data_IF_456483833316
#
_entry.id   IF_456483833316
#
_cell.length_a   1.000
_cell.length_b   1.000
_cell.length_c   1.000
_cell.angle_alpha   90.00
_cell.angle_beta   90.00
_cell.angle_gamma   90.00
#
_symmetry.space_group_name_H-M   'P 1'
#
loop_
_entity.id
_entity.type
_entity.pdbx_description
1 polymer ?
#
# COMPACT_ATOMS: atom_id res chain seq x y z
N UNK A 1 19.56 -7.09 -2.77
CA UNK A 1 17.96 -7.54 -2.01
C UNK A 1 17.23 -6.22 -2.64
N UNK A 2 15.81 -6.45 -3.15
CA UNK A 2 15.32 -5.52 -3.53
C UNK A 2 14.68 -4.54 -2.52
N UNK A 3 14.31 -3.48 -2.51
CA UNK A 3 13.68 -2.81 -2.10
C UNK A 3 11.77 -2.90 -2.25
N UNK A 4 10.75 -2.01 -1.46
CA UNK A 4 9.66 -2.28 -1.84
C UNK A 4 9.48 -1.46 -3.42
N UNK A 5 10.09 -0.46 -3.66
CA UNK A 5 10.13 0.20 -4.73
C UNK A 5 10.63 -0.63 -5.62
N UNK A 6 11.73 -1.42 -5.39
CA UNK A 6 12.22 -2.21 -6.80
C UNK A 6 11.51 -3.39 -6.96
N UNK A 7 10.59 -4.34 -6.08
CA UNK A 7 10.03 -5.44 -6.56
C UNK A 7 8.51 -4.87 -6.83
N UNK A 8 8.32 -4.04 -6.80
CA UNK A 8 6.84 -3.40 -7.19
C UNK A 8 7.54 -3.11 -8.45
N UNK A 9 8.01 -2.17 -8.95
CA UNK A 9 9.05 -2.27 -10.43
C UNK A 9 9.13 -3.18 -11.19
N UNK A 10 9.01 -4.41 -10.13
CA UNK A 10 9.53 -5.67 -11.36
C UNK A 10 8.39 -6.62 -11.65
N UNK A 11 7.48 -5.74 -10.86
CA UNK A 11 6.18 -6.68 -11.15
C UNK A 11 4.87 -5.60 -11.84
N UNK A 12 4.85 -5.88 -13.25
CA UNK A 12 4.20 -4.80 -14.17
C UNK A 12 2.83 -4.54 -13.07
N UNK A 13 2.19 -5.39 -12.47
CA UNK A 13 0.76 -5.14 -11.74
C UNK A 13 1.13 -3.75 -10.98
N UNK A 14 2.31 -3.89 -10.31
CA UNK A 14 2.68 -2.87 -9.65
C UNK A 14 3.06 -1.28 -10.14
N UNK A 15 3.10 -1.22 -11.55
CA UNK A 15 4.21 -0.31 -12.39
C UNK A 15 3.29 1.49 -12.18
N UNK A 16 1.67 1.28 -12.16
CA UNK A 16 0.99 2.46 -11.72
C UNK A 16 1.88 2.96 -10.12
N UNK A 17 1.44 2.58 -9.08
CA UNK A 17 2.19 2.45 -7.70
C UNK A 17 3.10 3.36 -7.85
N UNK A 18 4.66 2.28 -8.48
CA UNK A 18 5.70 3.01 -8.49
C UNK A 18 5.95 4.29 -9.36
N UNK A 19 5.08 4.47 -10.02
CA UNK A 19 5.28 6.11 -10.94
C UNK A 19 4.17 6.97 -9.88
N UNK A 20 3.25 6.59 -9.16
CA UNK A 20 2.93 7.31 -7.98
C UNK A 20 3.31 7.80 -7.08
N UNK A 21 4.90 6.70 -6.36
CA UNK A 21 5.09 6.85 -5.78
C UNK A 21 6.42 8.17 -5.79
N UNK A 22 7.15 7.54 -7.01
CA UNK A 22 7.96 8.67 -7.60
C UNK A 22 7.55 10.21 -7.86
N UNK A 23 6.12 9.90 -8.56
CA UNK A 23 5.72 11.38 -8.52
C UNK A 23 5.44 12.31 -7.19
N UNK A 24 4.98 11.26 -6.06
CA UNK A 24 4.78 12.12 -4.90
C UNK A 24 6.25 12.17 -3.64
N UNK A 25 7.43 11.92 -4.47
CA UNK A 25 8.50 11.61 -4.16
C UNK A 25 8.98 11.13 -2.83
N UNK A 26 7.93 10.13 -2.46
CA UNK A 26 8.34 9.22 -1.44
C UNK A 26 8.94 7.83 -1.87
N UNK A 27 10.27 7.91 -2.98
CA UNK A 27 10.50 6.35 -3.13
C UNK A 27 11.85 6.66 -2.61
N UNK A 28 12.63 7.77 -2.27
CA UNK A 28 12.99 7.71 -0.74
C UNK A 28 12.95 7.62 0.40
N UNK A 29 11.84 7.49 1.06
CA UNK A 29 11.49 7.37 2.52
C UNK A 29 11.20 6.07 1.87
N UNK A 30 10.40 5.23 1.07
CA UNK A 30 9.91 3.74 0.87
C UNK A 30 11.13 3.11 0.47
N UNK A 31 12.23 3.44 0.18
CA UNK A 31 13.79 2.87 0.37
C UNK A 31 14.11 3.19 1.62
N UNK A 32 14.33 4.26 2.26
CA UNK A 32 14.79 4.01 3.55
C UNK A 32 15.13 2.72 4.71
N UNK A 33 16.04 3.06 5.51
CA UNK A 33 15.91 2.08 6.36
C UNK A 33 14.50 1.63 7.27
N UNK A 34 13.62 0.74 6.92
CA UNK A 34 12.57 0.30 7.86
C UNK A 34 12.75 -0.43 8.77
N UNK A 35 12.36 -1.21 9.40
CA UNK A 35 10.74 -1.85 9.26
C UNK A 35 9.45 -0.79 8.40
N UNK A 36 9.29 -0.95 7.34
CA UNK A 36 7.39 -0.74 6.63
C UNK A 36 7.02 -1.66 6.36
N UNK A 37 5.41 -1.55 6.44
CA UNK A 37 4.38 -2.76 6.04
C UNK A 37 4.00 -1.80 4.98
N UNK A 38 3.78 -2.13 3.15
CA UNK A 38 3.22 -1.36 2.74
C UNK A 38 2.25 -2.52 1.76
N UNK A 39 0.79 -1.50 1.83
CA UNK A 39 -0.62 -2.48 1.34
C UNK A 39 -0.14 -1.41 -0.38
N UNK A 40 0.05 -2.46 -0.98
CA UNK A 40 0.23 -2.20 -2.70
C UNK A 40 -1.03 -2.84 -3.24
N UNK A 41 -1.45 -2.04 -3.95
CA UNK A 41 -2.84 -2.23 -5.20
C UNK A 41 -2.44 -2.82 -6.38
N UNK A 42 -3.06 -4.07 -6.76
CA UNK A 42 -2.57 -4.38 -8.27
C UNK A 42 -3.28 -2.97 -8.99
N UNK A 43 -3.17 -3.30 -10.34
CA UNK A 43 -3.50 -2.44 -11.42
C UNK A 43 -5.00 -3.52 -11.69
N UNK A 44 -5.50 -4.21 -11.01
CA UNK A 44 -6.95 -4.58 -11.06
C UNK A 44 -7.45 -3.81 -10.23
N UNK A 45 -6.89 -3.44 -8.74
CA UNK A 45 -7.56 -2.96 -7.98
C UNK A 45 -7.74 -1.18 -8.59
N UNK A 46 -7.00 -1.09 -9.56
CA UNK A 46 -6.54 -0.04 -9.81
C UNK A 46 -8.11 0.28 -10.74
N UNK A 47 -7.92 -0.77 -11.51
CA UNK A 47 -9.15 -0.98 -12.62
C UNK A 47 -10.82 -1.09 -12.20
N UNK A 48 -10.83 -1.40 -11.05
CA UNK A 48 -11.59 -1.43 -10.41
C UNK A 48 -12.40 -0.14 -9.97
N UNK A 49 -11.53 0.63 -9.57
CA UNK A 49 -11.72 1.83 -9.14
C UNK A 49 -12.54 2.87 -9.92
N UNK A 50 -13.66 3.64 -10.01
CA UNK A 50 -14.35 4.42 -11.03
C UNK A 50 -13.28 4.82 -12.29
N UNK A 51 -13.56 5.18 -13.27
CA UNK A 51 -12.67 5.56 -14.29
C UNK A 51 -12.47 7.45 -14.21
N UNK A 52 -11.39 7.94 -14.34
CA UNK A 52 -10.95 9.40 -13.52
C UNK A 52 -10.11 9.45 -12.29
N UNK A 53 -10.57 8.56 -11.14
CA UNK A 53 -10.41 8.46 -9.85
C UNK A 53 -8.61 8.45 -10.26
N UNK A 54 -7.64 7.30 -11.03
CA UNK A 54 -6.32 7.22 -10.95
C UNK A 54 -5.85 8.43 -11.55
N UNK A 55 -6.40 8.82 -12.48
CA UNK A 55 -6.17 10.09 -13.14
C UNK A 55 -5.97 11.29 -12.22
N UNK A 56 -6.90 11.43 -10.93
CA UNK A 56 -7.10 12.58 -10.19
C UNK A 56 -6.18 12.01 -9.12
N UNK A 57 -5.81 10.90 -8.90
CA UNK A 57 -4.57 10.94 -8.25
C UNK A 57 -3.21 11.05 -8.67
N UNK A 58 -2.90 11.02 -10.38
CA UNK A 58 -1.88 11.37 -10.84
C UNK A 58 -1.80 12.81 -10.92
N UNK A 59 -2.80 13.75 -11.27
CA UNK A 59 -2.93 14.61 -11.00
C UNK A 59 -2.80 15.40 -9.66
N UNK A 60 -3.04 14.73 -8.23
CA UNK A 60 -3.33 14.96 -7.31
C UNK A 60 -2.18 14.96 -6.59
N UNK A 61 -1.02 14.94 -6.81
CA UNK A 61 0.24 15.01 -5.89
C UNK A 61 0.28 14.58 -4.50
N UNK A 62 -0.70 15.60 -4.02
CA UNK A 62 -1.17 15.88 -2.62
C UNK A 62 -1.98 14.71 -1.75
N UNK A 63 -2.80 14.69 -2.36
CA UNK A 63 -3.81 13.13 -2.31
C UNK A 63 -3.02 12.26 -2.59
N UNK A 64 -2.48 11.96 -3.87
CA UNK A 64 -1.28 10.76 -4.01
C UNK A 64 -0.57 10.82 -2.79
N UNK A 65 0.33 11.62 -2.37
CA UNK A 65 0.95 11.22 -1.03
C UNK A 65 0.56 10.99 0.31
N UNK A 66 -0.94 11.57 0.63
CA UNK A 66 -2.01 11.20 1.87
C UNK A 66 -2.17 9.84 1.13
N UNK A 67 -2.41 9.12 -0.49
CA UNK A 67 -3.12 8.14 0.06
C UNK A 67 -1.77 6.84 0.08
N UNK A 68 -0.67 7.29 -0.28
CA UNK A 68 0.55 6.59 0.00
C UNK A 68 1.09 6.77 1.07
N UNK A 69 0.80 7.76 2.24
CA UNK A 69 1.03 7.36 3.46
C UNK A 69 0.04 6.42 3.98
N UNK A 70 -0.93 6.62 3.57
CA UNK A 70 -2.12 5.81 4.21
C UNK A 70 -2.04 4.04 4.11
N UNK A 71 -1.12 4.04 2.78
CA UNK A 71 -0.93 2.54 2.71
C UNK A 71 0.02 2.28 3.03
N UNK A 72 1.11 3.07 3.58
CA UNK A 72 1.97 2.62 4.94
C UNK A 72 1.91 2.35 6.02
N UNK A 73 2.20 1.39 6.58
CA UNK A 73 2.35 1.81 8.16
C UNK A 73 3.77 1.34 8.54
N UNK A 74 4.02 2.45 9.49
CA UNK A 74 5.49 1.97 10.46
C UNK A 74 5.56 0.84 11.02
N UNK A 75 6.54 -0.01 10.87
CA UNK A 75 6.85 -0.92 11.88
C UNK A 75 6.74 -2.59 10.84
N UNK A 76 7.06 -3.70 11.14
CA UNK A 76 6.86 -4.72 10.29
C UNK A 76 6.22 -5.53 10.87
N UNK A 77 4.91 -5.45 10.02
CA UNK A 77 3.23 -6.24 10.67
C UNK A 77 3.47 -7.18 9.07
N UNK A 78 3.58 -8.22 9.75
CA UNK A 78 3.37 -9.41 9.35
C UNK A 78 2.01 -10.35 8.86
N UNK A 79 1.53 -11.05 7.90
CA UNK A 79 -0.15 -11.20 7.86
C UNK A 79 -0.36 -11.70 9.41
N UNK A 80 0.31 -12.67 9.86
CA UNK A 80 -0.34 -13.39 11.56
C UNK A 80 -0.42 -12.21 12.33
N UNK A 81 0.24 -11.05 12.24
CA UNK A 81 0.38 -9.96 13.06
C UNK A 81 -0.99 -8.90 12.56
N UNK A 82 -1.38 -8.94 11.16
CA UNK A 82 -2.48 -8.53 10.84
C UNK A 82 -3.60 -9.08 11.33
N UNK A 83 -3.82 -10.53 10.77
CA UNK A 83 -4.67 -11.44 11.82
C UNK A 83 -4.98 -11.28 13.01
N UNK A 84 -4.34 -10.51 13.53
CA UNK A 84 -4.22 -10.25 15.25
C UNK A 84 -4.85 -9.09 15.40
N UNK A 85 -4.46 -8.38 14.40
CA UNK A 85 -4.50 -6.62 14.83
C UNK A 85 -5.94 -6.38 14.02
N UNK A 86 -7.08 -5.58 14.63
CA UNK A 86 -8.36 -4.65 14.48
C UNK A 86 -7.80 -3.59 13.57
N UNK A 87 -6.80 -2.75 13.95
CA UNK A 87 -6.67 -1.40 13.23
C UNK A 87 -5.19 -1.16 13.27
N UNK A 88 -4.50 -1.31 12.46
CA UNK A 88 -3.14 -0.59 12.33
C UNK A 88 -3.06 1.13 11.92
N UNK A 89 -2.35 1.81 12.42
CA UNK A 89 -2.08 3.18 12.78
C UNK A 89 -0.90 3.65 11.03
N UNK A 90 -1.27 4.26 10.55
CA UNK A 90 -0.49 4.63 9.28
C UNK A 90 0.50 5.78 9.57
N UNK A 91 1.55 6.00 8.32
CA UNK A 91 2.35 7.27 8.25
C UNK A 91 1.39 8.06 8.26
N UNK A 92 0.68 8.58 7.49
CA UNK A 92 -0.10 9.12 7.08
C UNK A 92 -1.04 10.00 8.37
N UNK A 93 -1.12 9.13 9.58
CA UNK A 93 -1.68 9.12 11.01
C UNK A 93 -3.20 8.90 10.91
N UNK A 94 -4.07 8.52 9.94
CA UNK A 94 -5.04 7.70 10.14
C UNK A 94 -5.21 6.55 10.16
N UNK A 95 -6.42 5.42 10.87
CA UNK A 95 -6.01 4.54 11.12
C UNK A 95 -6.94 3.42 10.29
N UNK A 96 -6.10 2.28 9.76
CA UNK A 96 -6.67 1.44 8.61
C UNK A 96 -7.73 0.47 9.50
N UNK A 97 -8.76 -0.22 9.19
CA UNK A 97 -9.85 -0.79 10.02
C UNK A 97 -8.77 -2.39 9.10
N UNK A 98 -8.75 -3.29 10.30
CA UNK A 98 -8.30 -3.93 9.72
C UNK A 98 -9.58 -5.60 9.94
N UNK A 99 -10.38 -6.39 9.34
CA UNK A 99 -10.76 -7.20 9.47
C UNK A 99 -10.68 -8.52 9.11
N UNK A 100 -10.79 -9.66 9.75
CA UNK A 100 -10.03 -10.92 9.65
C UNK A 100 -11.36 -12.28 9.70
N UNK A 101 -12.21 -11.42 10.00
CA UNK A 101 -13.37 -12.68 10.26
C UNK A 101 -13.88 -13.54 8.97
N UNK A 102 -13.74 -12.97 7.77
CA UNK A 102 -14.07 -13.69 6.37
C UNK A 102 -12.56 -13.61 5.84
N UNK A 103 -11.90 -13.76 5.66
CA UNK A 103 -10.62 -12.99 4.71
C UNK A 103 -9.42 -11.73 5.48
N UNK A 104 -8.80 -11.80 5.03
CA UNK A 104 -7.94 -10.44 5.90
C UNK A 104 -8.39 -9.16 5.01
N UNK A 105 -9.11 -7.91 5.60
CA UNK A 105 -9.89 -7.23 4.99
C UNK A 105 -9.31 -6.15 5.11
N UNK A 106 -8.38 -4.99 4.93
CA UNK A 106 -7.91 -3.53 4.87
C UNK A 106 -9.16 -2.71 4.99
N UNK A 107 -9.61 -1.94 5.68
CA UNK A 107 -10.73 -0.73 4.92
C UNK A 107 -12.32 -1.69 4.52
N UNK A 108 -11.91 -1.69 3.09
CA UNK A 108 -12.55 -1.95 1.99
C UNK A 108 -12.07 -3.20 1.30
N UNK A 109 -10.67 -3.24 1.04
CA UNK A 109 -9.92 -4.14 0.33
C UNK A 109 -9.25 -5.09 0.68
N UNK A 110 -9.30 -5.95 -0.14
CA UNK A 110 -9.41 -7.64 0.30
C UNK A 110 -7.67 -7.84 -0.08
N UNK A 111 -7.06 -8.72 0.50
CA UNK A 111 -5.48 -8.26 0.95
C UNK A 111 -5.68 -10.19 -0.38
N UNK A 112 -5.03 -10.10 -1.30
CA UNK A 112 -4.24 -11.13 -2.10
C UNK A 112 -3.10 -11.88 -1.94
N UNK A 113 -2.31 -10.91 -1.25
CA UNK A 113 -1.15 -11.56 -1.17
C UNK A 113 -0.86 -10.96 0.10
N UNK A 114 -0.02 -11.90 1.16
CA UNK A 114 1.08 -10.80 2.18
C UNK A 114 2.41 -11.02 2.03
N UNK A 115 2.91 -11.34 3.07
CA UNK A 115 4.29 -11.69 3.74
C UNK A 115 5.47 -11.83 2.15
N UNK A 116 5.38 -10.54 1.34
CA UNK A 116 6.07 -10.47 0.35
C UNK A 116 7.15 -9.36 1.10
N UNK A 117 8.44 -10.26 1.15
CA UNK A 117 9.75 -9.90 2.05
C UNK A 117 10.59 -8.52 1.12
N UNK A 118 10.69 -7.25 2.00
CA UNK A 118 11.38 -6.41 0.82
C UNK A 118 12.27 -5.93 1.53
N UNK A 119 13.70 -5.79 1.11
CA UNK A 119 14.94 -5.10 2.11
C UNK A 119 14.76 -4.62 3.24
N UNK A 120 13.92 -3.44 2.89
CA UNK A 120 13.27 -2.75 3.59
C UNK A 120 11.83 -2.55 4.63
N UNK A 121 11.03 -3.83 4.40
CA UNK A 121 9.95 -4.07 4.86
C UNK A 121 9.05 -4.94 4.27
N UNK A 122 7.44 -5.31 4.67
CA UNK A 122 6.94 -6.15 3.98
C UNK A 122 5.96 -5.69 2.94
N UNK A 123 5.54 -5.98 2.25
CA UNK A 123 4.15 -5.92 1.11
C UNK A 123 3.24 -6.95 1.05
N UNK A 124 1.82 -5.92 0.93
CA UNK A 124 0.76 -6.90 1.11
C UNK A 124 -0.02 -6.27 0.10
N UNK A 125 -0.47 -7.40 -0.52
CA UNK A 125 -1.12 -7.12 -1.88
C UNK A 125 -2.64 -6.87 -1.76
N UNK A 126 -2.99 -5.85 -2.27
CA UNK A 126 -4.53 -5.61 -2.13
C UNK A 126 -5.17 -5.32 -3.54
N UNK A 127 -6.87 -6.03 -3.32
CA UNK A 127 -7.45 -6.01 -4.41
C UNK A 127 -8.28 -4.94 -4.84
N UNK A 128 -8.33 -3.78 -4.42
CA UNK A 128 -8.67 -2.46 -4.25
C UNK A 128 -8.00 -1.33 -2.95
N UNK A 129 -8.03 -0.30 -3.84
CA UNK A 129 -6.79 1.03 -3.21
C UNK A 129 -7.74 1.30 -2.00
N UNK A 130 -6.89 1.50 -1.25
CA UNK A 130 -7.91 1.97 -0.01
C UNK A 130 -7.27 3.86 0.10
N UNK A 131 -8.38 4.59 0.31
CA UNK A 131 -8.47 6.53 0.58
C UNK A 131 -9.11 6.58 2.01
N UNK A 132 -7.75 7.41 2.45
CA UNK A 132 -8.45 8.39 3.79
C UNK A 132 -9.14 9.02 3.34
N UNK A 133 -10.34 9.20 4.07
CA UNK A 133 -11.68 9.76 3.83
C UNK A 133 -11.76 10.93 4.77
#
# INVERSE_FOLDING_TARGET
MKNIVEVASDNNDFSTLVTAVKAAGLAETLSGEGPFTVFAPTNDAFAKLPEGTVENLLKDKDKLTQILTYHVVPGKIMAKDVLNLKSAKTVQGGEISIDTNDGVKVDNANIIQTDIEASNGVIHVIDSVIMPN
#
